data_IF_876633318319
#
_entry.id   IF_876633318319
#
_cell.length_a   1.000
_cell.length_b   1.000
_cell.length_c   1.000
_cell.angle_alpha   90.00
_cell.angle_beta   90.00
_cell.angle_gamma   90.00
#
_symmetry.space_group_name_H-M   'P 1'
#
loop_
_entity.id
_entity.type
_entity.pdbx_description
1 polymer ?
#
# COMPACT_ATOMS: atom_id res chain seq x y z
N UNK A 1 -5.53 -21.74 -21.48
CA UNK A 1 -4.67 -20.85 -20.99
C UNK A 1 -5.81 -20.28 -19.68
N UNK A 2 -6.95 -19.37 -20.01
CA UNK A 2 -7.18 -18.89 -18.87
C UNK A 2 -7.69 -19.62 -17.51
N UNK A 3 -8.52 -21.07 -18.09
CA UNK A 3 -8.72 -22.11 -17.21
C UNK A 3 -7.66 -23.03 -16.13
N UNK A 4 -6.95 -22.77 -16.71
CA UNK A 4 -5.67 -23.73 -16.42
C UNK A 4 -4.95 -23.23 -15.27
N UNK A 5 -4.98 -21.31 -15.49
CA UNK A 5 -4.37 -20.51 -14.85
C UNK A 5 -5.04 -20.31 -13.38
N UNK A 6 -6.60 -20.54 -13.38
CA UNK A 6 -7.36 -20.40 -11.95
C UNK A 6 -7.41 -21.74 -11.47
N UNK A 7 -6.85 -22.98 -12.10
CA UNK A 7 -6.61 -24.13 -11.55
C UNK A 7 -5.39 -24.28 -11.14
N UNK A 8 -4.28 -23.22 -11.54
CA UNK A 8 -3.00 -23.73 -10.78
C UNK A 8 -3.19 -22.61 -9.54
N UNK A 9 -3.63 -21.29 -9.96
CA UNK A 9 -3.65 -20.35 -8.74
C UNK A 9 -4.09 -21.21 -7.31
N UNK A 10 -5.80 -21.65 -7.61
CA UNK A 10 -6.48 -22.38 -6.38
C UNK A 10 -5.30 -23.67 -6.32
N UNK A 11 -4.97 -24.41 -6.85
CA UNK A 11 -4.12 -25.45 -6.17
C UNK A 11 -2.98 -24.84 -4.93
N UNK A 12 -2.33 -23.66 -5.44
CA UNK A 12 -1.66 -22.99 -4.53
C UNK A 12 -1.81 -22.21 -3.22
N UNK A 13 -2.87 -21.67 -3.44
CA UNK A 13 -4.10 -21.38 -2.55
C UNK A 13 -4.61 -22.32 -1.80
N UNK A 14 -4.77 -23.53 -2.39
CA UNK A 14 -4.59 -24.76 -1.19
C UNK A 14 -3.49 -25.64 -0.05
N UNK A 15 -2.18 -25.27 -1.10
CA UNK A 15 -1.28 -25.77 -0.38
C UNK A 15 -0.41 -24.73 0.34
N UNK A 16 -0.94 -23.50 0.57
CA UNK A 16 -0.37 -22.36 1.34
C UNK A 16 -1.56 -22.78 2.79
N UNK A 17 -2.66 -23.10 2.99
CA UNK A 17 -3.91 -23.36 3.64
C UNK A 17 -3.64 -24.61 4.62
N UNK A 18 -3.03 -25.39 3.48
CA UNK A 18 -3.21 -26.98 3.98
C UNK A 18 -3.20 -27.59 5.15
N UNK A 19 -4.00 -27.95 6.12
CA UNK A 19 -4.04 -28.71 7.26
C UNK A 19 -4.60 -30.07 7.16
N UNK A 20 -3.09 -31.08 7.41
CA UNK A 20 -3.11 -32.83 7.27
C UNK A 20 -4.10 -33.04 8.69
N UNK A 21 -4.46 -34.20 8.09
CA UNK A 21 -5.24 -35.37 9.31
C UNK A 21 -4.48 -35.08 11.12
N UNK A 22 -3.15 -34.67 10.87
CA UNK A 22 -2.86 -34.38 12.09
C UNK A 22 -2.60 -32.84 12.92
N UNK A 23 -3.56 -32.38 12.24
CA UNK A 23 -3.56 -30.72 12.30
C UNK A 23 -2.53 -29.62 11.84
N UNK A 24 -1.26 -30.60 11.44
CA UNK A 24 0.20 -29.86 10.86
C UNK A 24 -0.61 -28.78 9.27
N UNK A 25 -0.37 -27.51 9.85
CA UNK A 25 -1.29 -26.51 9.19
C UNK A 25 -0.02 -26.03 8.22
N UNK A 26 1.24 -26.51 7.99
CA UNK A 26 3.12 -25.70 7.34
C UNK A 26 3.56 -26.96 6.50
N UNK A 27 2.38 -27.83 6.21
CA UNK A 27 2.78 -29.53 5.27
C UNK A 27 3.79 -29.01 4.25
N UNK A 28 3.47 -28.00 3.49
CA UNK A 28 3.79 -27.44 1.92
C UNK A 28 4.45 -26.55 2.01
N UNK A 29 3.76 -25.35 2.83
CA UNK A 29 4.25 -24.13 3.16
C UNK A 29 4.55 -23.59 4.50
N UNK A 30 6.18 -23.58 4.44
CA UNK A 30 6.07 -23.31 6.15
C UNK A 30 6.05 -21.76 6.64
N UNK A 31 5.96 -21.50 7.82
CA UNK A 31 5.60 -20.47 8.76
C UNK A 31 5.91 -19.04 7.85
N UNK A 32 7.58 -19.04 8.00
CA UNK A 32 8.39 -18.05 7.04
C UNK A 32 7.96 -17.38 5.99
N UNK A 33 7.52 -18.57 4.82
CA UNK A 33 7.43 -18.77 3.87
C UNK A 33 6.10 -18.30 3.44
N UNK A 34 5.18 -18.28 4.48
CA UNK A 34 3.77 -18.01 4.17
C UNK A 34 3.24 -16.31 3.80
N UNK A 35 3.57 -15.80 4.10
CA UNK A 35 3.46 -13.84 3.59
C UNK A 35 4.41 -13.89 2.36
N UNK A 36 4.95 -14.51 2.10
CA UNK A 36 5.86 -14.37 0.35
C UNK A 36 5.28 -15.35 -0.59
N UNK A 37 4.58 -16.74 0.17
CA UNK A 37 3.26 -17.25 -1.09
C UNK A 37 2.26 -16.46 -1.10
N UNK A 38 1.84 -15.85 -0.28
CA UNK A 38 0.65 -15.27 -0.57
C UNK A 38 0.64 -13.77 -1.23
N UNK A 39 1.85 -13.41 -1.33
CA UNK A 39 2.60 -12.28 -2.12
C UNK A 39 2.28 -12.66 -3.49
N UNK A 40 3.21 -13.72 -3.79
CA UNK A 40 3.81 -14.38 -4.87
C UNK A 40 1.89 -14.66 -5.52
N UNK A 41 1.20 -15.18 -4.43
CA UNK A 41 -0.23 -15.27 -5.30
C UNK A 41 -0.87 -14.48 -6.17
N UNK A 42 -0.91 -13.68 -5.09
CA UNK A 42 -1.25 -12.45 -5.65
C UNK A 42 -0.70 -11.06 -6.92
N UNK A 43 0.53 -12.01 -6.96
CA UNK A 43 1.66 -11.29 -8.09
C UNK A 43 1.53 -11.58 -9.32
N UNK A 44 2.15 -11.00 -10.18
CA UNK A 44 2.18 -11.60 -11.65
C UNK A 44 0.70 -11.66 -12.83
N UNK A 45 -0.44 -11.10 -12.13
CA UNK A 45 -1.56 -10.96 -12.69
C UNK A 45 -2.13 -10.08 -11.94
N UNK A 46 -3.05 -8.89 -12.51
CA UNK A 46 -3.70 -8.23 -11.66
C UNK A 46 -5.45 -9.19 -11.40
N UNK A 47 -5.54 -9.81 -12.79
CA UNK A 47 -6.33 -10.66 -12.35
C UNK A 47 -6.56 -11.84 -11.27
N UNK A 48 -5.42 -11.99 -11.05
CA UNK A 48 -5.40 -13.02 -9.71
C UNK A 48 -5.84 -11.96 -8.22
N UNK A 49 -5.77 -10.83 -8.16
CA UNK A 49 -6.37 -10.74 -6.77
C UNK A 49 -7.49 -10.62 -6.81
N UNK A 50 -8.47 -10.76 -7.99
CA UNK A 50 -10.16 -11.10 -7.84
C UNK A 50 -10.00 -12.60 -7.63
N UNK A 51 -9.31 -13.11 -8.49
CA UNK A 51 -9.53 -14.93 -8.30
C UNK A 51 -9.16 -14.89 -6.16
N UNK A 52 -8.20 -14.08 -5.81
CA UNK A 52 -8.16 -15.00 -4.47
C UNK A 52 -9.13 -14.19 -3.54
N UNK A 53 -9.73 -13.24 -4.06
CA UNK A 53 -10.95 -12.68 -3.13
C UNK A 53 -11.85 -13.51 -2.93
N UNK A 54 -12.63 -14.03 -4.67
CA UNK A 54 -13.33 -15.41 -5.04
C UNK A 54 -13.15 -16.15 -4.30
N UNK A 55 -11.72 -16.64 -4.18
CA UNK A 55 -11.32 -17.93 -3.23
C UNK A 55 -11.18 -17.80 -1.89
N UNK A 56 -11.05 -16.59 -0.93
CA UNK A 56 -10.77 -16.24 0.35
C UNK A 56 -11.83 -16.20 0.83
N UNK A 57 -13.43 -16.14 0.51
CA UNK A 57 -14.10 -15.92 0.72
C UNK A 57 -14.90 -17.21 1.28
N UNK A 58 -14.90 -18.45 0.78
CA UNK A 58 -15.59 -19.84 1.01
C UNK A 58 -13.86 -20.63 1.89
N UNK A 59 -12.97 -19.28 2.03
CA UNK A 59 -11.87 -20.46 2.37
C UNK A 59 -11.31 -19.26 4.03
N UNK A 60 -12.17 -18.07 4.51
CA UNK A 60 -11.72 -17.71 5.67
C UNK A 60 -11.15 -18.13 6.66
N UNK A 61 -11.90 -19.23 7.45
CA UNK A 61 -11.86 -20.06 8.27
C UNK A 61 -10.30 -20.71 8.49
N UNK A 62 -10.34 -21.35 7.03
CA UNK A 62 -8.95 -22.16 6.94
C UNK A 62 -7.75 -20.89 6.82
N UNK A 63 -7.62 -19.75 6.08
CA UNK A 63 -6.40 -18.99 6.34
C UNK A 63 -6.64 -18.34 7.55
N UNK A 64 -7.61 -18.19 8.38
CA UNK A 64 -7.14 -17.67 9.64
C UNK A 64 -6.74 -19.13 10.53
N UNK A 65 -7.33 -20.12 10.54
CA UNK A 65 -6.44 -21.15 11.13
C UNK A 65 -4.89 -21.36 10.83
N UNK A 66 -4.84 -20.85 9.48
CA UNK A 66 -3.42 -21.18 8.99
C UNK A 66 -2.22 -20.04 9.02
N UNK A 67 -2.57 -18.97 9.64
CA UNK A 67 -2.30 -17.75 9.91
C UNK A 67 -2.01 -17.59 11.55
N UNK A 68 -0.32 -17.37 11.45
CA UNK A 68 0.38 -17.58 13.22
C UNK A 68 -0.57 -16.45 14.02
N UNK A 69 -1.61 -15.60 13.76
CA UNK A 69 -1.97 -14.69 14.18
C UNK A 69 -3.66 -14.77 14.19
N UNK A 70 -3.89 -15.89 13.78
CA UNK A 70 -5.41 -16.52 13.23
C UNK A 70 -6.40 -14.96 12.62
N UNK A 71 -5.56 -14.82 11.62
CA UNK A 71 -5.79 -13.39 10.60
C UNK A 71 -6.39 -13.67 9.19
N UNK A 72 -6.37 -12.82 8.03
CA UNK A 72 -6.87 -12.88 7.32
C UNK A 72 -6.20 -11.61 6.39
N UNK A 73 -5.31 -10.77 7.93
CA UNK A 73 -4.57 -9.53 7.58
C UNK A 73 -3.85 -9.38 6.26
N UNK A 74 -2.53 -10.70 6.32
CA UNK A 74 -2.07 -10.76 5.29
C UNK A 74 -2.39 -10.89 3.40
N UNK A 75 -3.69 -11.73 3.14
CA UNK A 75 -4.18 -11.99 2.38
C UNK A 75 -5.00 -10.31 1.85
N UNK A 76 -5.59 -10.48 2.52
CA UNK A 76 -6.39 -9.07 2.44
C UNK A 76 -5.41 -7.47 2.02
N UNK A 77 -4.12 -7.53 2.69
CA UNK A 77 -3.44 -6.35 2.39
C UNK A 77 -2.70 -6.84 0.88
N UNK A 78 -2.50 -7.81 0.94
CA UNK A 78 -1.72 -8.05 -0.76
C UNK A 78 -3.25 -8.05 -1.81
N UNK A 79 -4.14 -8.22 -1.46
CA UNK A 79 -5.18 -8.08 -2.71
C UNK A 79 -5.46 -6.23 -2.26
N UNK A 80 -5.65 -5.77 -1.50
CA UNK A 80 -5.53 -4.01 -1.53
C UNK A 80 -4.65 -3.71 -2.33
N UNK A 81 -3.36 -3.69 -2.36
CA UNK A 81 -2.13 -3.57 -2.74
C UNK A 81 -2.35 -3.55 -4.52
N UNK A 82 -3.32 -4.62 -4.96
CA UNK A 82 -2.80 -4.96 -6.37
C UNK A 82 -4.37 -4.11 -7.46
N UNK A 83 -5.83 -3.79 -6.58
CA UNK A 83 -6.46 -2.85 -6.86
C UNK A 83 -5.99 -1.80 -7.86
N UNK A 84 -6.50 -1.90 -9.40
CA UNK A 84 -5.99 -0.59 -10.54
C UNK A 84 -6.84 0.16 -10.48
N UNK A 85 -8.14 0.35 -10.13
CA UNK A 85 -9.29 1.12 -10.43
C UNK A 85 -10.07 1.60 -9.33
N UNK A 86 -11.27 2.83 -9.24
CA UNK A 86 -11.85 2.97 -8.29
C UNK A 86 -12.77 2.29 -8.33
N UNK A 87 -13.57 1.30 -9.30
CA UNK A 87 -14.62 0.80 -9.37
C UNK A 87 -14.16 -0.81 -8.42
N UNK A 88 -12.72 -1.20 -9.01
CA UNK A 88 -12.33 -2.26 -8.01
C UNK A 88 -12.03 -2.15 -6.37
N UNK A 89 -11.84 -0.34 -5.86
CA UNK A 89 -11.27 -0.44 -4.87
C UNK A 89 -13.19 -0.41 -4.12
N UNK A 90 -13.98 0.58 -4.88
CA UNK A 90 -15.20 0.03 -4.25
C UNK A 90 -15.99 -1.52 -4.24
N UNK A 91 -15.29 -2.28 -4.79
CA UNK A 91 -15.99 -3.60 -4.91
C UNK A 91 -15.53 -4.13 -3.83
N UNK A 92 -14.39 -4.14 -3.38
CA UNK A 92 -13.61 -4.69 -2.56
C UNK A 92 -14.19 -3.44 -0.95
N UNK A 93 -14.14 -2.83 -1.02
CA UNK A 93 -14.53 -2.31 -0.05
C UNK A 93 -16.46 -2.62 0.21
N UNK A 94 -16.87 -2.63 -0.65
CA UNK A 94 -18.28 -3.82 -0.31
C UNK A 94 -18.15 -5.16 -0.35
N UNK A 95 -17.16 -5.66 -0.60
CA UNK A 95 -16.99 -7.24 0.15
C UNK A 95 -16.30 -7.29 1.47
N UNK A 96 -15.50 -5.90 1.83
CA UNK A 96 -15.00 -5.90 3.30
C UNK A 96 -16.12 -5.67 4.19
N UNK A 97 -17.56 -4.91 3.67
CA UNK A 97 -18.46 -4.39 4.82
C UNK A 97 -19.08 -5.49 4.78
N UNK A 98 -19.61 -6.73 3.92
CA UNK A 98 -20.25 -7.68 4.35
C UNK A 98 -19.55 -8.89 4.32
N UNK A 99 -18.54 -8.94 4.98
CA UNK A 99 -18.11 -10.02 5.37
C UNK A 99 -17.18 -9.50 6.89
N UNK A 100 -17.74 -8.37 7.07
CA UNK A 100 -17.08 -7.93 8.34
C UNK A 100 -16.50 -8.38 10.05
N UNK A 101 -17.86 -8.93 9.83
CA UNK A 101 -18.08 -9.87 10.73
C UNK A 101 -16.98 -11.61 10.79
N UNK A 102 -16.47 -11.65 10.09
CA UNK A 102 -16.22 -13.22 9.42
C UNK A 102 -14.60 -12.68 9.44
N UNK A 103 -14.18 -11.39 9.11
CA UNK A 103 -12.77 -10.48 8.46
C UNK A 103 -12.46 -10.29 10.42
N UNK A 104 -12.91 -9.67 11.34
CA UNK A 104 -12.42 -9.77 12.95
C UNK A 104 -11.42 -8.68 12.19
N UNK A 105 -10.05 -8.79 12.86
CA UNK A 105 -9.26 -7.68 12.82
C UNK A 105 -8.94 -7.21 11.73
N UNK A 106 -8.62 -8.47 10.24
CA UNK A 106 -8.45 -8.02 8.67
C UNK A 106 -9.21 -6.95 8.06
N UNK A 107 -10.58 -6.41 8.43
CA UNK A 107 -11.16 -5.73 7.83
C UNK A 107 -10.29 -4.27 8.17
N UNK A 108 -10.17 -4.14 9.02
CA UNK A 108 -9.43 -2.51 9.55
C UNK A 108 -8.02 -2.71 8.45
N UNK A 109 -7.52 -3.78 8.35
CA UNK A 109 -6.20 -4.24 7.26
C UNK A 109 -6.70 -3.75 5.66
N UNK A 110 -7.75 -4.16 5.86
CA UNK A 110 -8.72 -3.97 4.31
C UNK A 110 -8.94 -2.56 3.97
N UNK A 111 -9.51 -1.76 5.02
CA UNK A 111 -10.09 -0.04 4.84
C UNK A 111 -8.55 0.49 4.48
N UNK A 112 -8.05 0.36 5.07
CA UNK A 112 -6.70 1.24 5.45
C UNK A 112 -5.87 0.82 3.90
N UNK A 113 -5.71 -0.32 3.78
CA UNK A 113 -4.55 -0.73 2.55
C UNK A 113 -5.66 -0.27 1.33
N UNK A 114 -7.04 0.17 1.21
CA UNK A 114 -8.11 0.78 0.38
C UNK A 114 -7.48 2.34 0.09
N UNK A 115 -7.50 2.59 1.30
CA UNK A 115 -6.86 4.23 1.09
C UNK A 115 -5.55 4.25 0.83
N UNK A 116 -4.62 3.42 1.04
CA UNK A 116 -3.54 3.80 0.91
C UNK A 116 -2.77 3.76 -0.79
N UNK A 117 -4.02 2.47 -0.99
CA UNK A 117 -3.91 2.24 -3.00
C UNK A 117 -4.86 3.36 -3.39
N UNK A 118 -5.81 4.34 -2.48
CA UNK A 118 -6.22 5.73 -3.34
C UNK A 118 -5.05 6.57 -2.94
N UNK A 119 -4.51 6.53 -2.36
CA UNK A 119 -3.45 7.78 -2.05
C UNK A 119 -2.80 7.42 -2.73
N UNK A 120 -1.75 6.26 -3.41
CA UNK A 120 -1.17 5.37 -4.14
C UNK A 120 -1.27 6.00 -5.59
N UNK A 121 -2.72 5.64 -6.48
CA UNK A 121 -3.30 6.36 -7.52
C UNK A 121 -3.07 7.79 -7.48
N UNK A 122 -3.80 8.56 -6.61
CA UNK A 122 -3.53 10.12 -6.95
C UNK A 122 -2.20 10.52 -6.96
N UNK A 123 -1.01 10.24 -6.10
CA UNK A 123 0.27 10.49 -6.48
C UNK A 123 0.67 9.90 -7.38
N UNK A 124 0.46 8.79 -7.99
CA UNK A 124 0.87 9.02 -9.63
C UNK A 124 0.57 9.29 -10.32
N UNK A 125 -0.98 10.15 -10.45
CA UNK A 125 -1.94 10.79 -11.18
C UNK A 125 -0.89 12.21 -11.56
N UNK A 126 -0.38 12.81 -10.12
CA UNK A 126 -0.08 13.86 -10.14
C UNK A 126 1.82 14.06 -10.26
N UNK A 127 2.26 12.92 -10.62
CA UNK A 127 3.99 13.02 -10.91
C UNK A 127 4.16 11.95 -12.16
N UNK A 128 3.06 11.29 -12.95
CA UNK A 128 3.21 10.87 -14.22
C UNK A 128 3.38 11.92 -15.02
N UNK A 129 3.42 12.68 -15.10
CA UNK A 129 4.16 13.75 -16.30
C UNK A 129 5.28 14.19 -16.06
N UNK A 130 6.17 14.34 -14.71
CA UNK A 130 7.03 14.93 -14.20
C UNK A 130 8.05 13.88 -14.94
N UNK A 131 7.54 12.29 -14.79
CA UNK A 131 8.21 11.68 -15.10
C UNK A 131 8.47 10.92 -16.30
N UNK A 132 7.25 11.44 -17.23
CA UNK A 132 7.40 11.90 -18.51
C UNK A 132 8.17 12.54 -19.40
N UNK A 133 8.22 13.95 -18.48
CA UNK A 133 9.31 14.92 -18.92
C UNK A 133 10.40 14.26 -18.49
N UNK A 134 11.25 13.98 -17.45
CA UNK A 134 11.77 13.43 -17.13
C UNK A 134 12.77 12.42 -17.96
N UNK A 135 11.82 11.74 -18.31
CA UNK A 135 12.21 10.56 -19.62
C UNK A 135 12.51 10.81 -21.04
N UNK A 136 11.87 12.06 -21.41
CA UNK A 136 12.10 12.88 -22.57
C UNK A 136 12.99 13.49 -22.62
N UNK A 137 13.34 14.47 -21.75
CA UNK A 137 14.22 15.66 -21.77
C UNK A 137 15.74 15.80 -20.39
N UNK A 138 15.44 14.82 -20.19
CA UNK A 138 16.44 14.26 -18.93
C UNK A 138 15.75 15.29 -17.85
N UNK A 139 17.74 15.56 -16.92
CA UNK A 139 17.48 16.22 -15.37
C UNK A 139 17.10 17.87 -16.36
N UNK A 140 16.35 18.84 -16.31
CA UNK A 140 16.22 19.78 -15.87
C UNK A 140 16.05 20.83 -14.99
N UNK A 141 17.00 21.43 -14.38
CA UNK A 141 17.10 22.21 -13.47
C UNK A 141 15.79 22.91 -13.89
N UNK A 142 14.88 22.98 -12.75
CA UNK A 142 13.81 23.93 -13.13
C UNK A 142 14.01 25.34 -11.99
N UNK A 143 14.84 26.72 -12.41
CA UNK A 143 14.83 27.58 -12.00
C UNK A 143 13.74 28.03 -11.23
N UNK A 144 13.55 27.87 -10.08
CA UNK A 144 12.87 28.22 -8.45
C UNK A 144 12.79 29.68 -9.22
N UNK A 145 12.12 30.45 -10.24
CA UNK A 145 11.94 31.50 -10.36
C UNK A 145 11.34 32.18 -8.49
N UNK A 146 12.29 33.32 -7.68
CA UNK A 146 12.24 33.82 -6.74
C UNK A 146 12.22 34.95 -7.13
N UNK A 147 10.39 35.03 -7.38
CA UNK A 147 9.41 36.18 -7.40
C UNK A 147 9.87 37.48 -6.94
N UNK A 148 10.73 37.35 -6.92
CA UNK A 148 10.77 39.13 -5.79
C UNK A 148 9.74 39.73 -5.64
N UNK A 149 9.65 40.51 -4.68
CA UNK A 149 8.62 41.48 -4.31
C UNK A 149 9.12 42.53 -3.19
N UNK A 150 10.66 43.13 -3.89
CA UNK A 150 11.31 44.59 -3.15
C UNK A 150 10.17 45.86 -2.88
N UNK A 151 10.10 46.35 -2.09
CA UNK A 151 9.37 47.44 -2.05
C UNK A 151 7.97 47.92 -1.25
N UNK A 152 8.79 48.59 -0.03
CA UNK A 152 7.90 48.96 0.96
C UNK A 152 8.25 49.48 2.56
N UNK A 153 9.23 50.30 2.46
CA UNK A 153 9.48 51.29 3.52
C UNK A 153 7.95 51.67 4.09
N UNK A 154 8.28 51.76 5.36
CA UNK A 154 7.43 52.36 6.38
C UNK A 154 7.35 52.44 7.91
N UNK A 155 8.50 52.77 8.76
CA UNK A 155 8.81 53.50 9.68
C UNK A 155 8.60 53.06 11.07
N UNK A 156 8.94 53.13 12.10
CA UNK A 156 8.81 53.54 13.35
C UNK A 156 8.29 52.37 14.47
N UNK A 157 8.61 52.59 15.70
CA UNK A 157 8.44 51.95 16.89
C UNK A 157 9.54 51.74 17.83
N UNK A 158 10.02 52.76 18.72
CA UNK A 158 10.80 52.66 19.84
C UNK A 158 9.87 51.68 21.15
N UNK A 159 10.52 50.71 21.63
CA UNK A 159 10.03 50.42 22.98
C UNK A 159 10.47 49.25 23.49
N UNK A 160 11.91 49.51 24.58
CA UNK A 160 11.37 48.48 25.86
C UNK A 160 12.11 47.10 26.23
N UNK A 161 12.93 46.72 26.92
CA UNK A 161 13.27 45.36 26.92
C UNK A 161 12.52 44.47 27.64
N UNK A 162 13.18 43.01 28.46
CA UNK A 162 12.96 42.26 29.20
C UNK A 162 13.41 40.95 28.93
N UNK A 163 14.50 40.31 29.76
CA UNK A 163 15.03 39.23 29.83
C UNK A 163 14.20 37.98 30.03
N UNK A 164 13.67 36.91 29.70
CA UNK A 164 13.97 35.55 30.64
C UNK A 164 13.60 34.36 29.34
N UNK A 165 14.29 33.52 29.50
CA UNK A 165 14.27 32.11 29.77
C UNK A 165 13.43 30.85 28.83
N UNK A 166 14.20 30.63 28.31
CA UNK A 166 14.38 29.13 28.06
C UNK A 166 12.86 28.11 27.57
N UNK A 167 13.29 27.36 26.16
CA UNK A 167 12.05 26.57 26.10
C UNK A 167 12.47 26.20 24.66
N UNK A 168 13.67 25.26 23.98
CA UNK A 168 13.52 25.00 22.69
C UNK A 168 12.52 24.22 22.16
N UNK A 169 11.51 24.15 21.59
CA UNK A 169 10.56 23.72 20.63
C UNK A 169 11.14 23.64 19.18
N UNK A 170 12.07 23.02 18.66
CA UNK A 170 11.95 23.18 17.27
C UNK A 170 11.48 22.97 16.34
N UNK A 171 10.61 23.83 15.40
CA UNK A 171 9.92 23.36 14.17
C UNK A 171 10.75 21.52 13.87
N UNK A 172 9.42 21.41 13.45
CA UNK A 172 9.93 19.67 12.74
C UNK A 172 10.60 20.10 11.18
N UNK A 173 11.61 19.98 11.33
CA UNK A 173 12.59 20.56 9.91
C UNK A 173 11.90 19.00 8.94
N UNK A 174 11.48 19.80 7.65
CA UNK A 174 11.57 19.17 6.54
C UNK A 174 12.16 17.84 5.87
N UNK A 175 13.16 17.21 6.85
CA UNK A 175 13.70 16.29 6.46
C UNK A 175 13.27 14.64 6.75
N UNK A 176 12.12 14.61 7.57
CA UNK A 176 11.31 12.92 7.84
C UNK A 176 10.73 13.01 6.93
N UNK A 177 10.17 13.76 5.66
CA UNK A 177 8.77 13.18 5.17
C UNK A 177 9.69 12.99 3.83
N UNK A 178 10.64 13.09 3.51
CA UNK A 178 11.43 12.84 2.56
C UNK A 178 11.86 11.65 2.28
N UNK A 179 12.45 10.98 3.49
CA UNK A 179 12.76 9.41 3.82
C UNK A 179 11.49 8.29 3.47
N UNK A 180 10.30 8.92 3.66
CA UNK A 180 9.57 7.64 3.49
C UNK A 180 8.84 7.94 1.72
N UNK A 181 8.75 8.97 1.19
CA UNK A 181 8.87 9.11 -0.20
C UNK A 181 9.68 8.24 -1.43
N UNK A 182 10.45 8.30 -0.99
CA UNK A 182 11.76 7.17 -1.45
C UNK A 182 11.54 5.65 -1.74
N UNK A 183 11.24 5.12 -0.58
CA UNK A 183 10.97 3.80 -0.34
C UNK A 183 9.90 3.65 -1.27
N UNK A 184 8.86 4.32 -0.98
CA UNK A 184 7.53 4.46 -1.54
C UNK A 184 7.51 4.19 -3.24
N UNK A 185 8.07 5.03 -3.56
CA UNK A 185 8.75 5.57 -5.28
C UNK A 185 9.53 4.42 -5.38
N UNK A 186 10.27 4.15 -5.16
CA UNK A 186 11.29 2.50 -5.45
C UNK A 186 9.90 1.19 -5.80
N UNK A 187 9.32 1.02 -4.30
CA UNK A 187 8.34 0.18 -4.68
C UNK A 187 7.03 0.35 -5.52
N UNK A 188 6.50 1.73 -6.05
CA UNK A 188 5.49 1.60 -7.13
C UNK A 188 5.83 1.67 -8.23
N UNK A 189 7.14 1.61 -8.53
CA UNK A 189 8.17 2.01 -9.61
C UNK A 189 8.45 0.58 -10.35
N UNK A 190 8.77 -0.13 -9.45
CA UNK A 190 8.89 -1.54 -9.87
C UNK A 190 7.91 -2.60 -10.19
N UNK A 191 6.74 -1.82 -9.46
CA UNK A 191 5.14 -2.53 -9.91
C UNK A 191 4.78 -2.00 -10.99
N UNK A 192 5.41 -1.07 -11.49
CA UNK A 192 4.61 -0.35 -12.51
C UNK A 192 5.30 -0.55 -13.71
N UNK A 193 6.76 -0.66 -13.76
CA UNK A 193 7.88 -1.90 -14.67
C UNK A 193 7.91 -2.95 -15.02
N UNK A 194 7.26 -4.00 -14.58
CA UNK A 194 6.56 -5.25 -14.50
C UNK A 194 5.21 -5.82 -15.37
N UNK A 195 4.16 -4.65 -15.38
CA UNK A 195 3.38 -4.91 -16.28
C UNK A 195 3.42 -4.47 -17.27
#
# INVERSE_FOLDING_TARGET
>A
VAREIKASLVKFLDAIVYVDNDNDIHKYVRPQDWSAAWSSAASGNPENAWRILEWLLNNIAKVQAASIDNSAATPISNIASRLQTEQELEAFTRWLEANRVALGSAYNTGINGVAATRNNHAWTRNRAGEFASYFETGYVEEEISEGGNDGGDSGGGDSGGGDSGGGGGGSPDGASMATFSVITLIATLVATLIA
#
